data_IF_222616442243
#
_entry.id   IF_222616442243
#
_cell.length_a   1.000
_cell.length_b   1.000
_cell.length_c   1.000
_cell.angle_alpha   90.00
_cell.angle_beta   90.00
_cell.angle_gamma   90.00
#
_symmetry.space_group_name_H-M   'P 1'
#
loop_
_entity.id
_entity.type
_entity.pdbx_description
1 polymer ?
#
# COMPACT_ATOMS: atom_id res chain seq x y z
N UNK A 1 28.66 62.04 1.51
CA UNK A 1 27.74 62.29 0.27
C UNK A 1 28.91 61.48 -1.09
N UNK A 2 28.74 60.18 -1.14
CA UNK A 2 29.52 59.79 -2.80
C UNK A 2 29.00 58.24 -2.65
N UNK A 3 28.49 58.68 -4.00
CA UNK A 3 27.62 56.91 -4.59
C UNK A 3 29.07 55.98 -5.00
N UNK A 4 28.34 54.88 -5.45
CA UNK A 4 28.74 53.82 -5.72
C UNK A 4 29.71 53.64 -7.30
N UNK A 5 30.65 53.06 -6.93
CA UNK A 5 31.22 52.57 -8.58
C UNK A 5 30.72 50.91 -8.81
N UNK A 6 30.15 50.75 -9.75
CA UNK A 6 30.04 49.65 -10.73
C UNK A 6 30.92 48.80 -10.66
N UNK A 7 30.87 47.16 -11.16
CA UNK A 7 30.62 46.67 -11.87
C UNK A 7 31.66 46.07 -12.36
N UNK A 8 32.03 44.54 -12.37
CA UNK A 8 32.37 43.20 -12.65
C UNK A 8 31.59 42.08 -13.16
N UNK A 9 31.12 42.05 -14.31
CA UNK A 9 30.37 40.61 -14.87
C UNK A 9 31.34 39.48 -14.78
N UNK A 10 31.13 38.57 -13.93
CA UNK A 10 31.76 37.72 -14.21
C UNK A 10 30.33 36.42 -14.68
N UNK A 11 30.24 36.03 -16.03
CA UNK A 11 29.63 35.26 -16.87
C UNK A 11 30.57 34.42 -17.54
N UNK A 12 31.21 33.16 -16.61
CA UNK A 12 31.34 32.00 -17.11
C UNK A 12 31.01 30.99 -17.61
N UNK A 13 30.45 30.46 -18.52
CA UNK A 13 29.39 29.36 -19.39
C UNK A 13 29.92 29.01 -20.08
N UNK A 14 30.72 27.48 -20.15
CA UNK A 14 31.30 26.60 -21.23
C UNK A 14 29.83 25.84 -21.46
N UNK A 15 30.09 25.78 -22.43
CA UNK A 15 29.58 24.18 -23.31
C UNK A 15 28.66 23.42 -23.07
N UNK A 16 27.43 23.20 -24.31
CA UNK A 16 27.44 21.60 -24.53
C UNK A 16 26.82 22.24 -26.01
N UNK A 17 26.82 21.58 -27.37
CA UNK A 17 26.33 20.97 -28.09
C UNK A 17 25.68 19.69 -28.28
N UNK A 18 24.40 19.64 -28.32
CA UNK A 18 23.66 18.35 -28.47
C UNK A 18 23.25 18.17 -30.16
N UNK A 19 24.11 17.32 -30.76
CA UNK A 19 23.46 16.71 -31.56
C UNK A 19 21.91 15.63 -31.11
N UNK A 20 21.36 15.96 -32.38
CA UNK A 20 20.30 15.10 -32.48
C UNK A 20 20.54 13.45 -33.14
N UNK A 21 19.71 12.27 -32.18
CA UNK A 21 19.24 11.22 -33.03
C UNK A 21 17.58 11.10 -32.77
N UNK A 22 17.53 10.72 -34.23
CA UNK A 22 16.17 10.29 -34.51
C UNK A 22 16.19 8.65 -34.21
N UNK A 23 15.51 8.04 -33.65
CA UNK A 23 15.09 6.85 -33.60
C UNK A 23 13.60 6.11 -34.11
N UNK A 24 13.52 5.56 -34.94
CA UNK A 24 12.64 4.66 -35.44
C UNK A 24 12.33 3.15 -34.73
N UNK A 25 11.60 3.30 -34.24
CA UNK A 25 10.62 1.67 -33.78
C UNK A 25 9.28 1.61 -34.40
N UNK A 26 9.47 0.75 -35.28
CA UNK A 26 7.96 0.85 -36.49
C UNK A 26 8.00 -0.91 -35.44
N UNK A 27 6.63 -1.69 -35.64
CA UNK A 27 6.88 -3.14 -35.58
C UNK A 27 6.05 -3.59 -34.48
N UNK A 28 4.60 -3.50 -33.93
CA UNK A 28 4.18 -5.22 -34.27
C UNK A 28 2.76 -4.79 -33.71
N UNK A 29 2.14 -5.47 -34.65
CA UNK A 29 0.75 -5.69 -34.43
C UNK A 29 0.74 -7.21 -33.66
N UNK A 30 -0.03 -7.22 -32.37
CA UNK A 30 -0.33 -7.99 -31.96
C UNK A 30 -2.02 -8.80 -32.00
N UNK A 31 -2.03 -9.38 -32.65
CA UNK A 31 -3.20 -11.30 -33.19
C UNK A 31 -2.74 -11.66 -31.63
N UNK A 32 -4.35 -11.30 -31.30
CA UNK A 32 -5.09 -12.10 -30.52
C UNK A 32 -6.16 -12.77 -30.42
N UNK A 33 -6.49 -13.62 -31.01
CA UNK A 33 -7.62 -14.39 -31.58
C UNK A 33 -8.38 -14.84 -30.35
N UNK A 34 -9.61 -15.10 -30.37
CA UNK A 34 -10.67 -15.22 -29.25
C UNK A 34 -10.47 -16.92 -28.32
N UNK A 35 -11.45 -16.70 -27.77
CA UNK A 35 -12.10 -18.15 -26.86
C UNK A 35 -11.49 -18.75 -26.01
N UNK A 36 -12.09 -18.89 -24.92
CA UNK A 36 -12.29 -20.48 -24.13
C UNK A 36 -13.47 -20.01 -23.06
N UNK A 37 -14.74 -20.09 -23.01
CA UNK A 37 -16.14 -20.27 -22.52
C UNK A 37 -15.90 -21.72 -22.29
N UNK A 38 -15.20 -21.76 -20.79
CA UNK A 38 -15.82 -22.44 -19.90
C UNK A 38 -17.36 -22.51 -18.83
N UNK A 39 -18.36 -22.92 -19.85
CA UNK A 39 -19.52 -23.34 -19.36
C UNK A 39 -19.44 -24.04 -18.15
N UNK A 40 -19.40 -24.21 -16.97
CA UNK A 40 -19.80 -25.87 -16.29
C UNK A 40 -20.59 -24.56 -14.79
N UNK A 41 -21.37 -24.57 -14.91
CA UNK A 41 -22.54 -24.15 -13.69
C UNK A 41 -23.66 -24.71 -13.66
N UNK A 42 -23.77 -26.14 -13.59
CA UNK A 42 -25.03 -26.90 -13.03
C UNK A 42 -24.97 -27.41 -12.31
N UNK A 43 -25.50 -27.07 -10.89
CA UNK A 43 -26.32 -28.12 -9.64
C UNK A 43 -26.65 -27.13 -8.76
N UNK A 44 -27.53 -26.94 -8.59
CA UNK A 44 -28.21 -26.56 -7.66
C UNK A 44 -29.13 -27.44 -7.07
N UNK A 45 -28.48 -28.23 -5.71
CA UNK A 45 -29.39 -29.28 -5.29
C UNK A 45 -30.28 -28.47 -3.71
N UNK A 46 -31.29 -27.93 -4.31
CA UNK A 46 -32.16 -27.92 -2.85
C UNK A 46 -32.49 -28.85 -2.58
N UNK A 47 -31.73 -29.54 -1.38
CA UNK A 47 -32.45 -30.28 -0.13
C UNK A 47 -33.69 -29.71 0.82
N UNK A 48 -34.77 -29.41 0.17
CA UNK A 48 -35.75 -29.79 1.29
C UNK A 48 -35.89 -31.26 1.56
N UNK A 49 -35.59 -31.03 3.22
CA UNK A 49 -36.34 -32.13 3.72
C UNK A 49 -37.12 -32.07 5.47
N UNK A 50 -38.37 -32.70 5.05
CA UNK A 50 -39.52 -32.19 6.17
C UNK A 50 -39.33 -33.74 7.17
N UNK A 51 -39.58 -33.24 8.46
CA UNK A 51 -38.94 -34.30 9.44
C UNK A 51 -39.86 -35.53 9.42
N UNK A 52 -40.13 -36.24 8.95
CA UNK A 52 -40.44 -37.74 9.92
C UNK A 52 -40.38 -38.92 9.06
N UNK A 53 -39.56 -39.29 9.91
CA UNK A 53 -39.92 -41.53 10.24
C UNK A 53 -39.08 -41.73 11.11
N UNK A 54 -39.28 -42.48 12.30
CA UNK A 54 -38.65 -43.43 12.68
C UNK A 54 -38.32 -44.45 11.70
N UNK A 55 -36.86 -44.80 12.02
CA UNK A 55 -36.64 -46.31 12.31
C UNK A 55 -35.34 -46.29 12.53
N UNK A 56 -34.82 -47.25 13.32
CA UNK A 56 -33.50 -47.79 14.06
C UNK A 56 -32.42 -48.26 13.18
N UNK A 57 -31.97 -47.99 12.84
CA UNK A 57 -30.51 -48.50 12.16
C UNK A 57 -29.56 -48.49 13.03
N UNK A 58 -28.73 -49.39 13.66
CA UNK A 58 -27.31 -49.17 13.82
C UNK A 58 -26.10 -48.95 12.91
N UNK A 59 -26.00 -48.25 12.37
CA UNK A 59 -24.94 -47.87 11.39
C UNK A 59 -24.57 -46.31 11.95
N UNK A 60 -23.48 -46.67 12.40
CA UNK A 60 -22.68 -45.26 13.00
C UNK A 60 -22.41 -44.65 11.84
N UNK A 61 -23.02 -43.76 10.88
CA UNK A 61 -21.68 -42.97 9.74
C UNK A 61 -20.56 -42.68 10.46
N UNK A 62 -19.55 -42.88 10.41
CA UNK A 62 -18.65 -42.27 10.99
C UNK A 62 -18.85 -40.71 10.80
N UNK A 63 -19.01 -39.64 11.85
CA UNK A 63 -18.91 -38.24 11.89
C UNK A 63 -17.78 -37.82 11.45
N UNK A 64 -17.33 -37.29 9.95
CA UNK A 64 -16.58 -36.78 9.72
C UNK A 64 -15.62 -35.69 11.00
N UNK A 65 -14.82 -36.33 11.60
CA UNK A 65 -14.09 -35.98 12.91
C UNK A 65 -13.29 -34.54 12.07
N UNK A 66 -14.38 -33.12 12.33
CA UNK A 66 -13.61 -31.82 12.18
C UNK A 66 -12.71 -31.42 12.85
N UNK A 67 -11.19 -31.61 11.53
CA UNK A 67 -9.87 -31.75 12.20
C UNK A 67 -9.74 -30.24 12.93
N UNK A 68 -10.28 -30.32 14.22
CA UNK A 68 -9.56 -28.72 15.40
C UNK A 68 -8.24 -28.43 14.72
N UNK A 69 -7.66 -27.76 13.76
CA UNK A 69 -6.62 -27.95 13.34
C UNK A 69 -5.87 -26.85 12.38
N UNK A 70 -5.17 -25.96 12.42
CA UNK A 70 -4.73 -24.93 11.17
C UNK A 70 -5.74 -25.46 9.85
N UNK A 71 -5.79 -24.78 8.72
CA UNK A 71 -6.41 -25.76 8.01
C UNK A 71 -5.03 -25.65 6.50
N UNK A 72 -5.00 -26.78 5.89
CA UNK A 72 -3.93 -26.79 5.12
C UNK A 72 -3.78 -25.49 4.08
N UNK A 73 -5.10 -24.54 4.08
CA UNK A 73 -5.18 -24.08 2.77
C UNK A 73 -4.79 -22.76 3.62
N UNK A 74 -4.87 -22.45 4.82
CA UNK A 74 -4.22 -21.44 5.79
C UNK A 74 -2.76 -21.27 5.80
N UNK A 75 -1.87 -22.37 6.38
CA UNK A 75 -1.11 -22.59 6.23
C UNK A 75 -0.12 -22.42 4.86
N UNK A 76 -1.01 -22.52 3.78
CA UNK A 76 -0.15 -22.30 2.25
C UNK A 76 -0.40 -20.83 2.42
N UNK A 77 -1.24 -20.43 2.78
CA UNK A 77 -1.86 -18.45 2.17
C UNK A 77 -0.40 -18.25 2.83
N UNK A 78 -0.13 -18.14 4.18
CA UNK A 78 0.91 -17.82 5.30
C UNK A 78 1.87 -17.72 4.77
N UNK A 79 2.63 -19.50 4.30
CA UNK A 79 3.94 -19.87 3.66
C UNK A 79 3.91 -18.92 2.04
N UNK A 80 3.24 -18.73 1.46
CA UNK A 80 3.30 -17.72 0.45
C UNK A 80 3.18 -16.51 0.49
N UNK A 81 2.75 -15.74 1.68
CA UNK A 81 2.63 -14.48 2.05
C UNK A 81 4.31 -14.20 2.79
N UNK A 82 4.99 -14.81 3.19
CA UNK A 82 6.19 -15.11 3.42
C UNK A 82 6.97 -14.79 2.58
N UNK A 83 6.69 -15.68 1.46
CA UNK A 83 8.14 -16.03 0.59
C UNK A 83 7.97 -14.93 -0.20
N UNK A 84 6.46 -13.89 -0.55
CA UNK A 84 6.29 -12.91 -0.86
C UNK A 84 6.82 -11.30 -0.45
N UNK A 85 6.56 -11.73 0.64
CA UNK A 85 7.46 -10.34 1.88
C UNK A 85 9.31 -10.76 1.70
N UNK A 86 9.54 -11.86 1.61
CA UNK A 86 11.04 -11.87 1.59
C UNK A 86 11.72 -11.82 0.37
N UNK A 87 11.05 -11.50 -0.73
CA UNK A 87 11.33 -11.11 -2.45
C UNK A 87 11.24 -9.79 -2.62
N UNK A 88 10.04 -8.90 -1.64
CA UNK A 88 9.99 -7.27 -1.44
C UNK A 88 11.27 -6.49 -1.12
N UNK A 89 11.35 -5.34 -1.87
CA UNK A 89 12.02 -4.07 -1.90
C UNK A 89 12.32 -4.17 -0.08
N UNK A 90 13.82 -3.65 0.27
CA UNK A 90 14.10 -4.12 2.04
C UNK A 90 12.71 -2.31 2.17
N UNK A 91 12.51 -1.10 1.26
CA UNK A 91 12.29 0.28 1.59
C UNK A 91 10.80 -0.38 1.06
N UNK A 92 10.17 -1.30 0.23
CA UNK A 92 8.55 -1.39 0.38
C UNK A 92 8.26 -2.05 2.01
N UNK A 93 9.04 -3.17 2.39
CA UNK A 93 8.80 -3.63 3.68
C UNK A 93 9.13 -2.71 4.59
N UNK A 94 9.99 -2.00 4.95
CA UNK A 94 9.69 -0.69 5.94
C UNK A 94 8.93 -0.28 5.86
N UNK A 95 8.08 0.29 4.83
CA UNK A 95 6.92 1.03 4.55
C UNK A 95 5.84 0.18 5.33
N UNK A 96 5.89 -1.17 5.03
CA UNK A 96 4.71 -1.87 5.07
C UNK A 96 4.80 -1.90 7.25
N UNK A 97 6.02 -2.57 7.43
CA UNK A 97 6.40 -2.44 8.82
C UNK A 97 5.73 -1.42 9.49
N UNK A 98 5.70 0.06 8.93
CA UNK A 98 5.93 1.42 9.45
C UNK A 98 4.04 1.42 9.39
N UNK A 99 3.56 1.14 8.97
CA UNK A 99 1.74 1.11 9.11
C UNK A 99 1.08 -0.22 10.13
N UNK A 100 1.83 -1.12 10.79
CA UNK A 100 1.69 -2.10 11.32
C UNK A 100 2.36 -2.08 12.66
N UNK A 101 2.81 -1.17 12.77
CA UNK A 101 4.08 -0.43 13.83
C UNK A 101 4.69 -1.73 14.55
N UNK A 102 5.40 -3.04 13.85
CA UNK A 102 5.73 -3.82 13.63
C UNK A 102 7.73 -3.90 13.45
N UNK A 103 8.79 -4.41 13.47
CA UNK A 103 10.02 -4.82 12.61
C UNK A 103 9.63 -4.71 11.50
N UNK A 104 10.79 -4.01 10.58
CA UNK A 104 10.79 -4.74 9.01
C UNK A 104 11.36 -6.26 8.84
N UNK A 105 10.82 -7.20 9.70
CA UNK A 105 11.51 -8.36 8.99
C UNK A 105 9.92 -9.25 8.75
N UNK A 106 10.53 -10.02 7.49
CA UNK A 106 9.34 -10.52 6.85
C UNK A 106 8.27 -11.15 7.19
N UNK A 107 9.09 -11.66 8.57
CA UNK A 107 7.87 -12.55 9.04
C UNK A 107 7.12 -12.26 10.10
N UNK A 108 7.32 -10.96 10.82
CA UNK A 108 6.57 -9.83 11.83
C UNK A 108 5.76 -9.62 11.01
N UNK A 109 5.94 -9.04 9.99
CA UNK A 109 5.10 -8.48 8.97
C UNK A 109 4.19 -9.04 8.14
N UNK A 110 4.43 -10.60 7.96
CA UNK A 110 3.21 -11.35 7.49
C UNK A 110 2.40 -11.99 8.33
N UNK A 111 2.77 -12.03 9.84
CA UNK A 111 1.68 -11.57 11.29
C UNK A 111 1.11 -10.84 11.16
N UNK A 112 1.54 -9.64 11.10
CA UNK A 112 1.06 -8.54 11.02
C UNK A 112 -0.43 -8.36 10.16
N UNK A 113 0.39 -8.56 8.51
CA UNK A 113 -0.43 -8.19 7.39
C UNK A 113 -1.79 -9.37 7.63
N UNK A 114 -1.57 -10.78 8.22
CA UNK A 114 -2.57 -11.77 8.50
C UNK A 114 -3.51 -11.50 9.25
N UNK A 115 -3.46 -11.27 10.69
CA UNK A 115 -4.08 -10.83 11.69
C UNK A 115 -4.37 -9.46 12.02
N UNK A 116 -3.86 -8.52 11.53
CA UNK A 116 -4.50 -6.72 11.40
C UNK A 116 -5.60 -6.70 11.09
N UNK A 117 -6.64 -6.01 11.30
CA UNK A 117 -7.67 -5.26 10.66
C UNK A 117 -7.27 -4.21 9.66
N UNK A 118 -8.08 -4.13 8.76
CA UNK A 118 -8.11 -2.87 7.52
C UNK A 118 -8.11 -1.52 8.42
N UNK A 119 -7.92 -1.05 9.18
CA UNK A 119 -7.86 0.18 10.14
C UNK A 119 -6.15 0.30 10.22
N UNK A 120 -5.44 -0.66 10.00
CA UNK A 120 -4.00 -0.39 10.31
C UNK A 120 -3.53 0.07 9.05
N UNK A 121 -4.49 0.23 7.34
CA UNK A 121 -4.31 0.86 6.46
C UNK A 121 -4.66 2.41 6.37
N UNK A 122 -5.22 2.45 7.31
CA UNK A 122 -6.17 4.15 7.83
C UNK A 122 -5.35 5.26 7.55
N UNK A 123 -3.50 4.95 7.91
CA UNK A 123 -2.84 6.43 7.38
C UNK A 123 -2.48 6.47 6.05
N UNK A 124 -2.72 5.46 5.01
CA UNK A 124 -2.69 5.24 3.55
C UNK A 124 -3.61 6.36 3.19
N UNK A 125 -4.91 6.04 3.63
CA UNK A 125 -6.11 6.41 3.59
C UNK A 125 -6.47 7.90 3.93
N UNK A 126 -5.56 8.30 4.93
CA UNK A 126 -5.51 9.61 5.31
C UNK A 126 -4.52 10.50 4.40
N UNK A 127 -3.32 10.11 4.14
CA UNK A 127 -2.63 10.55 3.29
C UNK A 127 -2.97 11.18 1.89
N UNK A 128 -4.08 10.20 1.26
CA UNK A 128 -4.80 9.89 -0.10
C UNK A 128 -5.55 11.17 0.07
N UNK A 129 -6.61 11.56 1.51
CA UNK A 129 -7.72 12.18 1.19
C UNK A 129 -6.75 13.58 1.63
N UNK A 130 -5.81 13.79 2.00
CA UNK A 130 -4.82 14.71 2.25
C UNK A 130 -4.13 15.53 0.93
N UNK A 131 -3.73 14.35 0.53
CA UNK A 131 -3.14 14.67 -1.09
C UNK A 131 -4.69 14.91 -2.40
N UNK A 132 -5.58 15.09 -2.01
CA UNK A 132 -6.45 15.36 -2.84
C UNK A 132 -7.68 17.10 -2.67
N UNK A 133 -6.48 17.23 -1.33
CA UNK A 133 -6.81 18.61 -1.11
C UNK A 133 -5.75 19.16 -1.35
N UNK A 134 -5.88 20.71 -1.84
CA UNK A 134 -4.84 21.67 -2.28
C UNK A 134 -4.30 22.97 -1.09
N UNK A 135 -3.45 23.32 -0.96
CA UNK A 135 -3.27 24.68 -0.48
C UNK A 135 -3.80 24.26 1.12
N UNK A 136 -4.11 25.49 1.44
CA UNK A 136 -4.46 25.70 3.01
C UNK A 136 -5.91 24.63 3.22
N UNK A 137 -6.91 24.22 2.21
CA UNK A 137 -7.78 22.81 2.44
C UNK A 137 -6.79 21.92 2.63
N UNK A 138 -5.85 21.33 2.37
CA UNK A 138 -4.53 19.81 2.73
C UNK A 138 -4.45 19.91 4.26
N UNK A 139 -4.24 21.61 5.02
CA UNK A 139 -3.68 21.64 6.27
C UNK A 139 -4.95 21.72 7.25
N UNK A 140 -6.41 22.03 6.27
CA UNK A 140 -7.62 21.96 7.51
C UNK A 140 -7.96 20.80 7.39
N UNK A 141 -7.54 19.91 6.47
CA UNK A 141 -8.30 18.45 6.43
C UNK A 141 -7.32 17.69 7.12
N UNK A 142 -5.59 17.85 7.32
CA UNK A 142 -4.98 17.04 7.92
C UNK A 142 -4.79 17.23 9.66
N UNK A 143 -5.44 18.72 9.53
CA UNK A 143 -6.01 19.08 11.10
C UNK A 143 -6.89 18.03 11.68
N UNK A 144 -8.00 18.13 10.41
CA UNK A 144 -9.26 17.33 11.51
C UNK A 144 -9.28 15.88 11.66
N UNK A 145 -8.19 15.10 11.37
CA UNK A 145 -7.63 13.68 11.55
C UNK A 145 -7.39 13.75 12.96
N UNK A 146 -6.69 14.55 13.40
CA UNK A 146 -6.48 14.62 14.86
C UNK A 146 -4.48 14.54 15.41
N UNK A 147 -4.38 14.36 16.39
CA UNK A 147 -2.94 14.26 16.36
C UNK A 147 -2.69 12.66 16.63
N UNK A 148 -3.56 11.91 17.27
CA UNK A 148 -3.05 10.39 16.70
C UNK A 148 -2.83 10.16 14.77
N UNK A 149 -3.68 10.46 14.17
CA UNK A 149 -3.83 10.16 12.70
C UNK A 149 -2.36 11.31 11.99
N UNK A 150 -2.47 11.72 12.42
CA UNK A 150 -1.43 12.92 12.18
C UNK A 150 0.10 12.27 12.61
N UNK A 151 0.36 11.84 13.63
CA UNK A 151 1.54 11.16 13.62
C UNK A 151 1.73 10.00 12.95
N UNK A 152 0.64 9.28 12.69
CA UNK A 152 1.18 7.69 11.78
C UNK A 152 1.15 8.33 10.18
N UNK A 153 0.20 9.35 9.97
CA UNK A 153 0.41 9.46 8.36
C UNK A 153 2.11 10.40 8.25
N UNK A 154 2.67 10.96 9.60
CA UNK A 154 3.99 11.22 9.51
C UNK A 154 5.15 10.10 9.61
N UNK A 155 4.67 9.17 10.10
CA UNK A 155 5.87 7.83 10.26
C UNK A 155 5.49 7.76 9.00
N UNK A 156 4.65 7.29 8.13
CA UNK A 156 4.16 6.80 6.42
C UNK A 156 5.01 7.36 6.04
N UNK A 157 4.74 8.52 5.76
CA UNK A 157 5.78 9.88 5.51
C UNK A 157 7.14 9.47 5.44
N UNK A 158 7.96 9.21 6.88
CA UNK A 158 9.16 9.72 6.81
C UNK A 158 9.38 8.06 6.52
N UNK A 159 8.86 7.23 6.25
CA UNK A 159 8.92 5.57 5.18
C UNK A 159 9.24 5.79 4.33
N UNK A 160 8.40 6.62 3.36
CA UNK A 160 8.30 7.06 2.45
C UNK A 160 9.60 8.02 1.65
N UNK A 161 10.71 8.24 2.79
CA UNK A 161 11.38 9.11 2.19
C UNK A 161 10.49 10.50 2.06
N UNK A 162 9.63 11.18 2.30
CA UNK A 162 9.16 12.35 2.02
C UNK A 162 8.58 13.46 2.79
N UNK A 163 8.95 12.82 4.24
CA UNK A 163 8.97 13.81 5.73
C UNK A 163 10.29 14.70 6.10
N UNK A 164 9.61 15.65 5.92
CA UNK A 164 10.66 16.54 6.28
C UNK A 164 11.42 16.40 7.77
N UNK A 165 12.46 16.53 8.49
CA UNK A 165 13.96 15.67 8.69
C UNK A 165 12.96 16.22 10.39
N UNK A 166 12.77 15.39 11.05
CA UNK A 166 12.24 15.33 12.63
C UNK A 166 11.30 15.17 13.12
N UNK A 167 10.69 15.29 14.40
CA UNK A 167 9.84 14.64 15.24
C UNK A 167 8.68 15.97 14.61
N UNK A 168 7.41 15.71 14.38
CA UNK A 168 6.63 16.04 14.86
C UNK A 168 5.84 16.95 15.46
N UNK A 169 5.66 18.17 15.39
CA UNK A 169 5.72 19.34 15.84
C UNK A 169 4.85 19.34 16.86
N UNK A 170 5.36 19.39 18.50
CA UNK A 170 3.97 19.58 19.31
C UNK A 170 2.76 20.37 19.01
N UNK A 171 2.99 21.72 18.32
CA UNK A 171 1.78 22.39 17.73
C UNK A 171 1.17 22.00 16.83
N UNK A 172 -0.10 21.40 17.01
CA UNK A 172 -1.27 20.70 16.20
C UNK A 172 -1.48 21.67 14.75
N UNK A 173 -1.10 22.77 14.75
CA UNK A 173 -1.56 24.12 13.75
C UNK A 173 -0.38 23.75 13.14
N UNK A 174 0.98 23.57 13.51
CA UNK A 174 1.89 23.58 13.10
C UNK A 174 2.58 22.20 12.22
N UNK A 175 1.88 21.24 12.74
CA UNK A 175 2.05 19.80 12.78
C UNK A 175 0.88 19.63 11.33
N UNK A 176 0.47 19.94 10.98
CA UNK A 176 -0.92 19.85 9.79
C UNK A 176 -0.66 20.45 8.67
N UNK A 177 0.25 21.66 8.85
CA UNK A 177 1.29 22.63 8.28
C UNK A 177 2.15 22.25 7.67
N UNK A 178 2.82 21.06 7.91
CA UNK A 178 3.95 20.44 8.11
C UNK A 178 3.76 19.22 7.02
N UNK A 179 2.87 18.31 7.73
CA UNK A 179 2.13 17.22 6.98
C UNK A 179 1.32 17.43 5.62
N UNK A 180 0.47 18.29 5.49
CA UNK A 180 0.26 18.93 3.92
C UNK A 180 1.21 19.20 3.04
N UNK A 181 2.16 19.87 3.62
CA UNK A 181 3.31 20.67 2.65
C UNK A 181 4.25 19.34 2.19
N UNK A 182 4.86 18.20 3.34
CA UNK A 182 4.97 16.99 3.02
C UNK A 182 4.38 15.90 2.02
N UNK A 183 3.06 15.87 2.47
CA UNK A 183 1.96 15.34 1.23
C UNK A 183 1.82 15.58 0.31
N UNK A 184 1.78 17.18 0.07
CA UNK A 184 1.81 17.29 -1.44
C UNK A 184 3.23 17.79 -2.43
N UNK A 185 4.54 17.69 -1.55
CA UNK A 185 6.17 17.47 -1.82
C UNK A 185 6.12 16.08 -1.94
N UNK A 186 5.32 15.05 -2.41
CA UNK A 186 5.33 13.70 -2.51
C UNK A 186 6.28 13.35 -3.99
N UNK A 187 7.26 12.82 -4.08
CA UNK A 187 7.50 12.38 -5.34
C UNK A 187 6.63 11.03 -6.32
N UNK A 188 6.95 11.22 -7.51
CA UNK A 188 5.92 10.26 -7.82
C UNK A 188 6.19 8.81 -7.62
N UNK A 189 7.82 8.39 -7.35
CA UNK A 189 8.51 7.31 -7.29
C UNK A 189 7.88 6.43 -6.07
N UNK A 190 7.55 7.83 -4.71
CA UNK A 190 6.76 7.17 -3.24
C UNK A 190 5.14 7.10 -3.54
N UNK A 191 4.80 7.32 -4.46
CA UNK A 191 3.17 7.16 -4.92
C UNK A 191 3.42 5.71 -5.88
N UNK A 192 4.53 5.41 -6.34
CA UNK A 192 4.29 4.35 -6.68
C UNK A 192 4.77 2.92 -5.85
N UNK A 193 5.54 3.53 -4.96
CA UNK A 193 5.93 2.67 -4.04
C UNK A 193 4.91 2.40 -3.08
N UNK A 194 4.14 3.38 -2.83
CA UNK A 194 2.72 3.09 -1.83
C UNK A 194 1.71 1.94 -2.32
N UNK A 195 1.91 2.02 -3.74
CA UNK A 195 0.87 1.17 -4.57
C UNK A 195 1.37 -0.01 -4.39
N UNK A 196 2.61 -0.48 -4.66
CA UNK A 196 2.81 -1.32 -4.41
C UNK A 196 2.61 -2.23 -3.03
N UNK A 197 3.69 -1.11 -2.26
CA UNK A 197 3.12 -1.47 -0.47
C UNK A 197 1.50 -2.12 -0.40
N UNK A 198 0.35 -1.28 -1.29
CA UNK A 198 -1.06 -1.75 -0.98
C UNK A 198 -1.01 -2.93 -1.03
N UNK A 199 -0.17 -3.17 -2.60
CA UNK A 199 -0.81 -4.87 -3.09
C UNK A 199 0.11 -6.00 -2.19
N UNK A 200 1.29 -5.57 -1.57
CA UNK A 200 2.04 -6.36 -0.46
C UNK A 200 1.01 -6.15 0.31
N UNK A 201 -0.19 -5.54 0.97
CA UNK A 201 -0.71 -5.83 2.11
C UNK A 201 -1.75 -6.48 2.08
N UNK A 202 -2.47 -6.62 0.43
CA UNK A 202 -3.37 -7.80 0.61
C UNK A 202 -3.60 -8.70 0.87
N UNK A 203 -3.96 -9.80 1.73
CA UNK A 203 -4.45 -11.05 2.12
C UNK A 203 -4.20 -12.06 0.72
N UNK A 204 -3.54 -12.74 0.34
CA UNK A 204 -3.53 -14.02 -0.65
C UNK A 204 -4.82 -14.34 -0.24
N UNK A 205 -5.38 -14.73 -1.45
CA UNK A 205 -6.92 -15.12 -0.86
C UNK A 205 -7.11 -16.69 -1.17
#
# INVERSE_FOLDING_TARGET
MTYPTASTLDADSPDEAYPSEESDEGMAELDTAPVDEGEDLDLDEEEVDDPSANSSVPGSVPGSAHRVGPSKASVRRVGAKVIQLQGADDQDLMVLASLYGVEPDPLEVTVAVMTSDRSALMPVRDLTDIAKATGFAAMVTAQEKGRGRMKAVHALLTALGGASTGSLNGNDAKASMVIAQDVLALPKSAKESLDRVLDLARRTS
#
